data_IF_197646224824
#
_entry.id   IF_197646224824
#
_cell.length_a   1.000
_cell.length_b   1.000
_cell.length_c   1.000
_cell.angle_alpha   90.00
_cell.angle_beta   90.00
_cell.angle_gamma   90.00
#
_symmetry.space_group_name_H-M   'P 1'
#
loop_
_entity.id
_entity.type
_entity.pdbx_description
1 polymer ?
#
# COMPACT_ATOMS: atom_id res chain seq x y z
N UNK A 1 -39.59 18.93 19.77
CA UNK A 1 -39.11 17.89 20.31
C UNK A 1 -37.87 17.55 20.02
N UNK A 2 -36.91 17.68 20.58
CA UNK A 2 -35.11 17.80 20.00
C UNK A 2 -34.65 16.57 20.04
N UNK A 3 -34.50 15.35 19.06
CA UNK A 3 -34.15 14.41 19.07
C UNK A 3 -32.38 14.85 18.92
N UNK A 4 -31.43 14.14 19.22
CA UNK A 4 -29.88 14.76 19.42
C UNK A 4 -28.99 13.98 18.47
N UNK A 5 -28.27 14.60 18.07
CA UNK A 5 -27.02 14.40 17.25
C UNK A 5 -25.82 13.28 17.75
N UNK A 6 -25.93 12.43 16.97
CA UNK A 6 -24.73 11.25 17.06
C UNK A 6 -23.89 10.56 16.21
N UNK A 7 -24.07 11.35 15.14
CA UNK A 7 -22.64 10.89 13.75
C UNK A 7 -21.25 11.86 13.74
N UNK A 8 -21.32 12.76 14.88
CA UNK A 8 -19.75 12.87 14.86
C UNK A 8 -18.97 12.89 15.38
N UNK A 9 -18.25 11.63 15.80
CA UNK A 9 -17.40 10.57 17.09
C UNK A 9 -16.57 10.29 16.12
N UNK A 10 -15.99 10.93 15.33
CA UNK A 10 -14.73 10.78 14.45
C UNK A 10 -14.53 12.13 14.47
N UNK A 11 -14.38 13.42 15.43
CA UNK A 11 -14.03 14.49 14.94
C UNK A 11 -12.62 14.59 14.60
N UNK A 12 -12.53 15.11 13.51
CA UNK A 12 -10.70 15.01 12.72
C UNK A 12 -10.06 15.70 14.31
N UNK A 13 -9.63 14.81 14.56
CA UNK A 13 -8.04 15.41 15.27
C UNK A 13 -7.65 16.49 14.24
N UNK A 14 -7.35 18.03 15.05
CA UNK A 14 -6.67 18.85 13.99
C UNK A 14 -5.53 18.15 13.82
N UNK A 15 -5.11 18.26 12.83
CA UNK A 15 -4.10 17.66 12.43
C UNK A 15 -3.04 18.63 12.64
N UNK A 16 -2.34 18.79 13.81
CA UNK A 16 -1.04 20.02 14.44
C UNK A 16 0.05 19.73 13.05
N UNK A 17 -0.14 20.83 12.39
CA UNK A 17 1.49 21.30 11.51
C UNK A 17 2.59 21.25 12.59
N UNK A 18 3.29 19.73 12.10
CA UNK A 18 4.71 19.27 12.75
C UNK A 18 5.65 19.50 11.40
N UNK A 19 6.76 20.39 11.92
CA UNK A 19 7.94 20.44 11.09
C UNK A 19 8.84 19.99 11.35
N UNK A 20 9.43 19.53 10.38
CA UNK A 20 10.37 18.22 10.10
C UNK A 20 11.56 18.60 9.58
N UNK A 21 12.87 18.54 10.08
CA UNK A 21 13.92 18.70 9.34
C UNK A 21 14.29 17.31 8.24
N UNK A 22 14.62 16.91 6.94
CA UNK A 22 14.64 16.32 6.33
C UNK A 22 16.16 15.94 5.56
N UNK A 23 17.48 15.59 5.10
CA UNK A 23 18.36 15.54 4.35
C UNK A 23 17.58 14.95 3.69
N UNK A 24 18.18 14.84 2.18
CA UNK A 24 18.46 13.98 1.18
C UNK A 24 19.76 13.83 0.62
N UNK A 25 20.42 12.57 0.96
CA UNK A 25 21.76 12.08 0.23
C UNK A 25 21.62 11.29 -0.94
N UNK A 26 22.61 11.39 -1.97
CA UNK A 26 22.66 10.68 -2.94
C UNK A 26 22.87 9.63 -2.70
N UNK A 27 22.35 8.26 -2.95
CA UNK A 27 22.90 7.18 -2.85
C UNK A 27 23.68 6.73 -3.99
N UNK A 28 22.36 6.49 -4.95
CA UNK A 28 23.56 5.40 -5.75
C UNK A 28 22.73 5.38 -7.33
N UNK A 29 23.25 4.83 -8.11
CA UNK A 29 22.69 4.95 -9.42
C UNK A 29 21.79 3.35 -9.93
N UNK A 30 20.59 3.42 -9.73
CA UNK A 30 20.20 2.06 -10.08
C UNK A 30 20.47 1.73 -11.93
N UNK A 31 20.89 1.12 -12.35
CA UNK A 31 21.14 0.39 -13.97
C UNK A 31 19.39 -0.10 -13.94
N UNK A 32 18.86 0.22 -14.60
CA UNK A 32 17.70 -0.28 -15.59
C UNK A 32 17.91 -1.19 -16.48
N UNK A 33 19.34 -1.50 -17.32
CA UNK A 33 19.66 -2.58 -18.02
C UNK A 33 19.70 -3.43 -17.24
N UNK A 34 20.17 -4.11 -16.12
CA UNK A 34 19.78 -5.35 -15.28
C UNK A 34 18.99 -5.70 -15.42
N UNK A 35 17.45 -4.72 -15.34
CA UNK A 35 16.29 -5.97 -15.81
C UNK A 35 16.64 -6.59 -16.63
N UNK A 36 16.42 -6.06 -18.11
CA UNK A 36 16.96 -6.59 -19.37
C UNK A 36 18.11 -7.80 -19.54
N UNK A 37 18.86 -7.97 -18.31
CA UNK A 37 19.92 -8.87 -18.27
C UNK A 37 19.25 -10.62 -17.50
N UNK A 38 18.07 -9.79 -16.24
CA UNK A 38 17.64 -10.49 -15.43
C UNK A 38 16.71 -11.30 -16.57
N UNK A 39 15.91 -10.75 -17.38
CA UNK A 39 15.18 -11.21 -18.47
C UNK A 39 15.94 -11.97 -19.57
N UNK A 40 17.13 -12.23 -19.84
CA UNK A 40 17.89 -13.35 -20.32
C UNK A 40 18.11 -14.22 -20.24
N UNK A 41 17.72 -14.36 -18.85
CA UNK A 41 17.93 -15.66 -17.51
C UNK A 41 19.57 -15.71 -16.92
N UNK A 42 19.91 -14.04 -17.44
CA UNK A 42 21.08 -14.24 -16.52
C UNK A 42 20.93 -14.14 -14.63
N UNK A 43 21.93 -15.17 -14.22
CA UNK A 43 21.64 -14.94 -12.54
C UNK A 43 21.05 -13.65 -11.90
N UNK A 44 20.22 -14.12 -11.16
CA UNK A 44 19.70 -13.15 -10.26
C UNK A 44 20.51 -12.38 -9.52
N UNK A 45 21.25 -11.29 -10.02
CA UNK A 45 21.84 -10.34 -9.06
C UNK A 45 21.24 -9.20 -8.22
N UNK A 46 21.83 -8.56 -7.57
CA UNK A 46 21.64 -7.57 -6.20
C UNK A 46 20.78 -6.32 -7.30
N UNK A 47 21.37 -6.18 -8.51
CA UNK A 47 21.25 -5.07 -9.59
C UNK A 47 19.71 -5.05 -10.09
N UNK A 48 19.40 -6.34 -10.41
CA UNK A 48 18.39 -6.68 -10.84
C UNK A 48 17.05 -6.67 -9.81
N UNK A 49 17.18 -6.77 -8.95
CA UNK A 49 16.21 -6.54 -7.94
C UNK A 49 15.90 -5.23 -7.11
N UNK A 50 17.48 -5.01 -7.22
CA UNK A 50 17.31 -3.00 -7.04
C UNK A 50 16.27 -2.10 -8.01
N UNK A 51 16.90 -2.42 -9.42
CA UNK A 51 15.77 -2.39 -10.27
C UNK A 51 14.47 -2.91 -10.48
N UNK A 52 13.85 -3.65 -10.02
CA UNK A 52 12.58 -4.08 -10.04
C UNK A 52 12.34 -3.51 -8.72
N UNK A 53 12.83 -3.00 -7.42
CA UNK A 53 12.11 -2.02 -6.08
C UNK A 53 11.73 -1.05 -6.95
N UNK A 54 12.86 -0.31 -7.98
CA UNK A 54 12.02 1.14 -8.48
C UNK A 54 10.74 0.96 -9.38
N UNK A 55 10.44 -0.34 -10.09
CA UNK A 55 9.63 0.30 -10.55
C UNK A 55 8.49 -0.08 -9.76
N UNK A 56 8.35 -0.82 -8.84
CA UNK A 56 7.35 -1.28 -7.52
C UNK A 56 7.39 0.39 -6.46
N UNK A 57 8.03 1.27 -6.95
CA UNK A 57 8.20 2.29 -5.81
C UNK A 57 7.45 3.04 -7.29
N UNK A 58 7.50 3.06 -8.40
CA UNK A 58 7.03 4.20 -9.40
C UNK A 58 5.75 3.64 -8.59
N UNK A 59 5.06 2.44 -8.92
CA UNK A 59 3.38 2.05 -9.05
C UNK A 59 3.10 2.68 -7.56
N UNK A 60 3.76 2.57 -6.27
CA UNK A 60 3.48 2.71 -5.20
C UNK A 60 3.14 4.46 -5.31
N UNK A 61 4.32 5.49 -6.02
CA UNK A 61 4.17 6.56 -6.19
C UNK A 61 2.76 7.06 -7.28
N UNK A 62 2.67 6.59 -7.94
CA UNK A 62 1.17 6.71 -8.48
C UNK A 62 0.03 6.37 -8.07
N UNK A 63 0.18 4.89 -7.20
CA UNK A 63 -1.08 4.93 -6.48
C UNK A 63 -1.24 5.81 -4.86
N UNK A 64 -0.32 6.74 -4.27
CA UNK A 64 -0.62 7.69 -3.41
C UNK A 64 -0.95 8.53 -4.14
N UNK A 65 -0.28 9.21 -5.02
CA UNK A 65 -1.17 10.52 -6.31
C UNK A 65 -2.36 10.50 -6.16
N UNK A 66 -2.74 9.05 -6.37
CA UNK A 66 -4.67 9.11 -7.03
C UNK A 66 -5.06 9.26 -5.31
N UNK A 67 -4.70 8.88 -4.44
CA UNK A 67 -5.16 8.71 -2.99
C UNK A 67 -5.42 7.12 -2.17
N UNK A 68 -4.67 6.31 -3.28
CA UNK A 68 -4.87 4.89 -2.41
C UNK A 68 -4.33 4.94 -1.21
N UNK A 69 -5.00 4.03 0.01
CA UNK A 69 -4.26 3.09 0.85
C UNK A 69 -3.25 2.39 0.93
N UNK A 70 -2.44 2.47 0.93
CA UNK A 70 -0.91 1.83 0.42
C UNK A 70 -0.96 0.80 1.77
N UNK A 71 -0.99 -1.02 1.71
CA UNK A 71 -0.62 -1.42 2.46
C UNK A 71 -0.09 -2.91 1.87
N UNK A 72 1.65 -2.43 2.10
CA UNK A 72 2.49 -3.19 1.74
C UNK A 72 3.01 -3.14 0.12
N UNK A 73 2.48 -4.19 -0.82
CA UNK A 73 2.07 -4.15 -2.16
C UNK A 73 0.87 -4.21 -2.80
N UNK A 74 -0.16 -3.98 -1.69
CA UNK A 74 -1.86 -3.65 -2.06
C UNK A 74 -2.13 -1.80 -1.88
N UNK A 75 -2.92 -1.94 -2.98
CA UNK A 75 -3.26 -0.42 -3.58
C UNK A 75 -5.15 -0.75 -2.97
N UNK A 76 -5.65 0.36 -2.27
CA UNK A 76 -7.23 0.08 -1.98
C UNK A 76 -7.61 1.55 -2.20
N UNK A 77 -8.14 1.81 -3.03
CA UNK A 77 -9.10 2.72 -2.96
C UNK A 77 -10.34 3.22 -2.34
N UNK A 78 -10.44 4.67 -1.59
CA UNK A 78 -11.39 4.99 -0.09
C UNK A 78 -12.62 4.85 -1.41
N UNK A 79 -13.23 4.24 -2.25
CA UNK A 79 -14.38 4.63 -2.95
C UNK A 79 -15.14 3.46 -2.46
N UNK A 80 -16.33 4.25 -1.72
CA UNK A 80 -17.82 3.67 -1.38
C UNK A 80 -18.13 2.41 -2.28
N UNK A 81 -17.70 2.36 -3.45
CA UNK A 81 -17.85 0.56 -4.66
C UNK A 81 -17.12 -0.28 -4.08
N UNK A 82 -16.06 -0.01 -3.14
CA UNK A 82 -15.07 -0.84 -3.15
C UNK A 82 -14.81 -1.66 -1.77
N UNK A 83 -16.13 -0.90 -0.76
CA UNK A 83 -16.66 -1.20 -0.04
C UNK A 83 -17.65 -2.57 0.45
N UNK A 84 -17.20 -3.67 1.01
CA UNK A 84 -18.13 -5.10 0.94
C UNK A 84 -18.63 -4.96 2.62
N UNK A 85 -19.61 -5.54 2.89
CA UNK A 85 -20.32 -5.94 3.63
C UNK A 85 -20.21 -7.29 4.24
N UNK A 86 -19.16 -7.81 5.47
CA UNK A 86 -18.83 -9.19 5.28
C UNK A 86 -19.62 -9.76 6.91
N UNK A 87 -20.73 -9.08 7.45
CA UNK A 87 -21.42 -9.11 8.27
C UNK A 87 -20.41 -9.41 9.61
N UNK A 88 -21.29 -9.04 10.40
CA UNK A 88 -20.93 -8.64 12.02
C UNK A 88 -20.15 -7.28 12.25
N UNK A 89 -20.46 -6.28 11.66
CA UNK A 89 -19.86 -5.41 11.65
C UNK A 89 -18.76 -4.93 10.92
N UNK A 90 -18.02 -6.19 10.10
CA UNK A 90 -17.08 -5.50 9.73
C UNK A 90 -17.21 -5.37 7.94
N UNK A 91 -16.63 -4.59 7.88
CA UNK A 91 -16.18 -4.10 6.17
C UNK A 91 -14.95 -4.48 5.40
N UNK A 92 -15.44 -4.99 4.43
CA UNK A 92 -14.41 -5.25 3.95
C UNK A 92 -13.97 -4.02 2.50
N UNK A 93 -12.52 -3.32 2.36
CA UNK A 93 -12.34 -2.88 1.81
C UNK A 93 -11.56 -3.54 0.24
N UNK A 94 -11.88 -3.52 -0.60
CA UNK A 94 -11.19 -3.92 -1.96
C UNK A 94 -10.35 -3.17 -2.55
N UNK A 95 -8.75 -3.99 -3.01
CA UNK A 95 -7.89 -3.26 -3.71
C UNK A 95 -7.33 -4.32 -4.43
N UNK A 96 -5.84 -4.31 -4.95
CA UNK A 96 -5.69 -5.47 -6.05
C UNK A 96 -3.81 -5.17 -5.43
N UNK A 97 -3.24 -6.31 -5.16
CA UNK A 97 -1.80 -6.44 -4.96
C UNK A 97 -0.74 -6.53 -6.75
N UNK A 98 -0.34 -5.80 -6.03
CA UNK A 98 1.23 -5.79 -7.26
C UNK A 98 2.28 -6.11 -7.11
N UNK A 99 2.76 -6.87 -8.42
CA UNK A 99 4.57 -7.29 -8.17
C UNK A 99 4.85 -7.27 -9.41
N UNK A 100 6.16 -6.25 -9.84
CA UNK A 100 6.77 -7.01 -10.99
C UNK A 100 7.48 -8.30 -10.61
N UNK A 101 7.60 -9.22 -12.14
CA UNK A 101 8.52 -11.05 -11.91
C UNK A 101 9.21 -10.83 -13.45
N UNK A 102 10.09 -11.20 -12.97
CA UNK A 102 10.87 -11.44 -14.16
C UNK A 102 10.74 -12.98 -14.82
N UNK A 103 10.34 -13.00 -16.89
CA UNK A 103 9.93 -14.13 -17.04
C UNK A 103 10.98 -14.36 -18.11
N UNK A 104 11.07 -15.41 -18.21
CA UNK A 104 11.67 -16.01 -19.44
C UNK A 104 11.30 -15.44 -20.79
N UNK A 105 9.64 -14.95 -20.81
CA UNK A 105 9.34 -14.20 -22.07
C UNK A 105 9.56 -12.35 -22.02
N UNK A 106 9.95 -12.20 -20.66
CA UNK A 106 10.23 -10.95 -20.41
C UNK A 106 9.63 -10.18 -18.68
N UNK A 107 9.19 -9.52 -18.82
CA UNK A 107 8.71 -9.05 -17.45
C UNK A 107 7.43 -8.68 -17.78
N UNK A 108 6.85 -9.65 -16.43
CA UNK A 108 5.63 -9.46 -16.00
C UNK A 108 5.04 -8.64 -14.82
N UNK A 109 3.89 -7.72 -14.42
CA UNK A 109 3.17 -7.49 -13.60
C UNK A 109 2.18 -8.32 -13.43
N UNK A 110 2.34 -9.51 -12.33
CA UNK A 110 1.67 -10.13 -11.26
C UNK A 110 0.49 -9.13 -11.10
N UNK A 111 -0.91 -9.16 -10.67
CA UNK A 111 -1.92 -8.67 -9.95
C UNK A 111 -2.88 -9.64 -9.63
N UNK A 112 -3.22 -9.33 -8.06
CA UNK A 112 -4.48 -10.16 -7.56
C UNK A 112 -5.38 -9.13 -6.89
N UNK A 113 -6.95 -9.92 -6.80
CA UNK A 113 -7.49 -9.43 -5.75
C UNK A 113 -7.02 -9.37 -4.35
N UNK A 114 -7.36 -7.97 -3.28
CA UNK A 114 -6.76 -7.78 -2.01
C UNK A 114 -7.76 -7.34 -1.24
N UNK A 115 -8.31 -7.89 -0.23
CA UNK A 115 -9.38 -7.25 0.89
C UNK A 115 -8.57 -6.84 2.03
N UNK A 116 -8.92 -5.78 2.48
CA UNK A 116 -8.03 -5.64 3.65
C UNK A 116 -9.83 -5.05 5.10
N UNK A 117 -9.90 -5.77 5.93
CA UNK A 117 -10.78 -5.86 6.73
C UNK A 117 -10.42 -4.68 7.80
N UNK A 118 -11.68 -4.31 7.93
CA UNK A 118 -11.89 -2.69 9.07
C UNK A 118 -13.74 -2.85 9.58
N UNK A 119 -13.50 -2.35 11.09
CA UNK A 119 -14.28 -2.42 11.87
C UNK A 119 -14.11 -1.75 13.26
N UNK A 120 -15.55 -1.53 13.52
CA UNK A 120 -14.78 -0.78 15.83
C UNK A 120 -14.30 -1.50 16.10
N UNK A 121 -13.77 -2.79 16.22
CA UNK A 121 -12.94 -3.28 16.87
C UNK A 121 -11.77 -3.67 16.03
N UNK A 122 -11.22 -3.17 14.85
CA UNK A 122 -10.46 -3.48 13.80
C UNK A 122 -9.51 -1.58 13.55
N UNK A 123 -8.49 -1.96 14.26
CA UNK A 123 -7.73 -0.42 14.35
C UNK A 123 -6.40 -1.17 13.66
N UNK A 124 -5.92 -0.50 12.73
CA UNK A 124 -4.69 -0.07 12.64
C UNK A 124 -3.78 0.50 12.91
N UNK A 125 -2.84 0.42 13.81
CA UNK A 125 -1.67 0.91 14.15
C UNK A 125 -0.70 0.71 13.49
N UNK A 126 -0.42 1.76 13.45
CA UNK A 126 0.87 2.01 12.79
C UNK A 126 2.12 2.16 13.70
N UNK A 127 2.77 1.02 13.91
CA UNK A 127 4.08 1.13 14.35
C UNK A 127 4.64 0.13 13.30
N UNK A 128 6.21 0.96 13.34
CA UNK A 128 7.57 0.90 12.33
C UNK A 128 7.21 -0.98 12.04
N UNK A 129 6.97 -1.66 10.72
CA UNK A 129 7.42 -2.43 10.00
C UNK A 129 6.46 -4.24 10.29
N UNK A 130 5.48 -3.89 11.09
CA UNK A 130 4.42 -4.36 10.97
C UNK A 130 2.88 -4.20 11.65
N UNK A 131 1.89 -4.34 10.32
CA UNK A 131 0.73 -4.03 10.25
C UNK A 131 -0.29 -5.57 11.81
N UNK A 132 -0.36 -4.78 12.77
CA UNK A 132 -0.37 -5.53 13.45
C UNK A 132 -2.12 -5.50 13.44
N UNK A 133 -2.62 -6.42 13.66
CA UNK A 133 -4.30 -6.72 13.50
C UNK A 133 -4.71 -6.55 14.99
N UNK A 134 -4.81 -5.87 15.47
CA UNK A 134 -5.00 -6.38 17.48
C UNK A 134 -6.67 -6.61 17.33
N UNK A 135 -6.82 -7.37 17.46
CA UNK A 135 -8.23 -8.01 18.45
C UNK A 135 -8.43 -7.50 19.53
N UNK A 136 -9.11 -6.49 19.83
CA UNK A 136 -9.84 -5.72 21.07
C UNK A 136 -10.94 -6.63 21.31
N UNK A 137 -10.67 -7.44 22.81
CA UNK A 137 -11.46 -8.27 23.46
C UNK A 137 -12.19 -7.48 24.50
#
# INVERSE_FOLDING_TARGET
MRVANTSLKRLRRSLQSKTFKVELSYATKIPLRSIALALKGAAEDNNSQDALRVLDIILRQQAADRGCLLVRQSFFHDDSRNFTDIGGGVHGLRGFHSSFRPTQGGLSLNMGIAIVLGGVNFMFTGLDSYLLVVLLF
#
